data_IF_182993962882
#
_entry.id   IF_182993962882
#
_cell.length_a   1.000
_cell.length_b   1.000
_cell.length_c   1.000
_cell.angle_alpha   90.00
_cell.angle_beta   90.00
_cell.angle_gamma   90.00
#
_symmetry.space_group_name_H-M   'P 1'
#
loop_
_entity.id
_entity.type
_entity.pdbx_description
1 polymer ?
#
# COMPACT_ATOMS: atom_id res chain seq x y z
N UNK A 1 10.82 6.80 -14.60
CA UNK A 1 11.76 7.90 -13.85
C UNK A 1 12.28 7.79 -12.26
N UNK A 2 13.42 7.85 -12.20
CA UNK A 2 13.72 8.24 -10.51
C UNK A 2 14.40 9.44 -9.74
N UNK A 3 13.48 10.03 -9.32
CA UNK A 3 13.97 11.35 -8.74
C UNK A 3 14.47 11.31 -7.06
N UNK A 4 15.83 12.12 -6.28
CA UNK A 4 15.80 12.21 -4.99
C UNK A 4 14.56 13.06 -4.14
N UNK A 5 14.29 12.49 -2.99
CA UNK A 5 13.76 13.48 -1.82
C UNK A 5 13.98 15.04 -1.92
N UNK A 6 15.29 14.98 -2.18
CA UNK A 6 16.25 17.02 -1.63
C UNK A 6 16.20 17.22 -3.20
N UNK A 7 15.44 16.46 -4.46
CA UNK A 7 15.97 17.41 -5.88
C UNK A 7 14.46 17.97 -6.04
N UNK A 8 13.45 17.73 -5.56
CA UNK A 8 11.76 17.88 -5.81
C UNK A 8 11.30 19.28 -6.18
N UNK A 9 12.31 19.97 -5.34
CA UNK A 9 11.64 21.40 -5.27
C UNK A 9 12.76 22.05 -6.69
N UNK A 10 13.71 21.54 -7.38
CA UNK A 10 14.20 22.01 -8.26
C UNK A 10 13.66 21.49 -9.28
N UNK A 11 12.94 20.48 -9.01
CA UNK A 11 12.08 19.62 -10.66
C UNK A 11 11.01 19.86 -10.70
N UNK A 12 10.64 20.56 -9.60
CA UNK A 12 8.82 20.86 -9.56
C UNK A 12 8.08 21.01 -11.13
N UNK A 13 8.84 21.70 -11.90
CA UNK A 13 8.50 21.88 -13.71
C UNK A 13 7.73 20.42 -14.43
N UNK A 14 8.71 19.13 -14.12
CA UNK A 14 8.24 18.01 -14.34
C UNK A 14 7.26 17.48 -13.97
N UNK A 15 6.77 17.79 -12.55
CA UNK A 15 5.26 16.92 -12.71
C UNK A 15 4.19 18.44 -13.04
N UNK A 16 4.00 19.10 -13.82
CA UNK A 16 3.39 19.79 -14.70
C UNK A 16 2.94 19.17 -15.97
N UNK A 17 3.92 18.75 -16.96
CA UNK A 17 3.49 17.87 -18.24
C UNK A 17 3.86 16.39 -17.74
N UNK A 18 3.57 15.69 -16.81
CA UNK A 18 3.64 14.43 -16.65
C UNK A 18 3.36 13.23 -17.56
N UNK A 19 4.23 12.53 -18.42
CA UNK A 19 3.44 11.39 -19.43
C UNK A 19 4.37 10.59 -18.65
N UNK A 20 4.96 9.82 -17.45
CA UNK A 20 5.39 8.69 -17.30
C UNK A 20 5.56 8.75 -15.84
N UNK A 21 5.40 7.31 -14.61
CA UNK A 21 5.62 7.20 -13.41
C UNK A 21 7.05 7.45 -13.04
N UNK A 22 6.77 8.54 -12.26
CA UNK A 22 8.06 8.92 -10.69
C UNK A 22 8.24 8.54 -10.05
N UNK A 23 9.19 7.34 -9.49
CA UNK A 23 9.56 7.12 -8.15
C UNK A 23 10.17 8.32 -7.40
N UNK A 24 9.83 8.79 -6.21
CA UNK A 24 10.81 9.60 -5.05
C UNK A 24 11.25 8.49 -4.27
N UNK A 25 12.67 8.65 -4.31
CA UNK A 25 13.43 7.84 -3.50
C UNK A 25 14.31 8.62 -2.37
N UNK A 26 14.58 8.31 -1.50
CA UNK A 26 15.51 8.35 -0.50
C UNK A 26 17.13 8.03 -0.89
N UNK A 27 17.97 8.58 -1.57
CA UNK A 27 19.14 8.56 -2.35
C UNK A 27 20.12 7.55 -1.08
N UNK A 28 19.97 7.91 -0.12
CA UNK A 28 20.71 7.56 1.62
C UNK A 28 20.58 5.67 1.41
N UNK A 29 19.35 5.26 1.49
CA UNK A 29 18.68 4.22 2.42
C UNK A 29 17.91 3.52 0.65
N UNK A 30 18.36 4.34 -0.36
CA UNK A 30 17.30 3.50 -1.46
C UNK A 30 15.68 3.24 -1.35
N UNK A 31 15.70 3.50 -0.46
CA UNK A 31 13.50 3.17 -0.22
C UNK A 31 12.80 4.45 -1.22
N UNK A 32 12.16 3.43 -1.72
CA UNK A 32 11.20 3.92 -2.61
C UNK A 32 10.05 5.04 -1.66
N UNK A 33 9.96 6.09 -1.55
CA UNK A 33 8.93 6.88 -0.92
C UNK A 33 7.48 7.20 -0.98
N UNK A 34 7.40 7.55 -2.35
CA UNK A 34 6.35 8.09 -2.95
C UNK A 34 6.40 7.54 -4.81
N UNK A 35 5.31 7.53 -5.02
CA UNK A 35 5.07 7.44 -6.76
C UNK A 35 4.25 8.22 -6.96
N UNK A 36 4.70 8.85 -8.01
CA UNK A 36 3.74 10.22 -8.40
C UNK A 36 3.11 9.61 -9.80
N UNK A 37 1.45 9.23 -10.60
CA UNK A 37 1.53 8.72 -11.30
C UNK A 37 0.84 9.97 -12.41
N UNK A 38 1.07 9.56 -13.81
CA UNK A 38 -0.04 11.08 -14.67
C UNK A 38 -1.24 10.93 -13.97
N UNK A 39 -1.84 11.95 -14.70
CA UNK A 39 -3.25 12.16 -14.68
C UNK A 39 -3.89 11.12 -15.84
N UNK A 40 -3.35 10.90 -16.32
CA UNK A 40 -4.12 9.98 -17.93
C UNK A 40 -4.27 8.66 -17.27
N UNK A 41 -3.18 7.91 -15.97
CA UNK A 41 -3.23 6.76 -15.53
C UNK A 41 -4.11 6.58 -14.66
N UNK A 42 -4.24 7.93 -13.68
CA UNK A 42 -4.75 8.24 -12.44
C UNK A 42 -6.26 8.02 -12.89
N UNK A 43 -7.05 8.41 -14.11
CA UNK A 43 -8.17 8.42 -14.32
C UNK A 43 -8.66 7.33 -15.58
N UNK A 44 -7.79 6.03 -15.51
CA UNK A 44 -7.69 4.62 -16.05
C UNK A 44 -7.97 3.54 -15.00
N UNK A 45 -7.64 4.14 -13.85
CA UNK A 45 -7.63 2.54 -13.02
C UNK A 45 -8.72 3.08 -11.70
N UNK A 46 -9.62 2.48 -11.20
CA UNK A 46 -10.56 2.59 -10.36
C UNK A 46 -9.23 2.83 -9.06
N UNK A 47 -9.55 4.01 -8.23
CA UNK A 47 -8.36 3.86 -7.32
C UNK A 47 -8.85 2.87 -6.23
N UNK A 48 -9.70 2.41 -6.20
CA UNK A 48 -10.29 1.22 -4.90
C UNK A 48 -9.41 0.27 -5.94
N UNK A 49 -8.81 -0.16 -7.24
CA UNK A 49 -8.15 -1.37 -7.90
C UNK A 49 -6.98 -1.45 -7.11
N UNK A 50 -6.54 -0.28 -6.97
CA UNK A 50 -4.89 0.15 -6.50
C UNK A 50 -4.49 -0.23 -5.21
N UNK A 51 -5.85 0.48 -4.75
CA UNK A 51 -5.15 0.69 -3.08
C UNK A 51 -5.91 -0.93 -2.85
N UNK A 52 -7.02 -1.58 -3.35
CA UNK A 52 -7.40 -2.92 -3.18
C UNK A 52 -6.38 -3.97 -2.92
N UNK A 53 -5.22 -4.03 -3.95
CA UNK A 53 -4.24 -4.76 -4.37
C UNK A 53 -3.31 -4.51 -3.87
N UNK A 54 -2.58 -3.55 -2.86
CA UNK A 54 -1.75 -2.94 -1.54
C UNK A 54 -2.51 -3.83 -0.52
N UNK A 55 -3.84 -3.64 -0.09
CA UNK A 55 -4.44 -4.33 0.84
C UNK A 55 -4.37 -5.83 1.08
N UNK A 56 -4.90 -6.16 -0.24
CA UNK A 56 -4.98 -7.70 -0.82
C UNK A 56 -3.95 -8.97 -0.44
N UNK A 57 -2.27 -8.46 -0.15
CA UNK A 57 -1.55 -9.43 0.65
C UNK A 57 -1.61 -9.82 1.83
N UNK A 58 -2.91 -9.02 2.68
CA UNK A 58 -3.57 -9.38 4.02
C UNK A 58 -4.81 -10.32 3.26
N UNK A 59 -4.73 -11.21 1.99
CA UNK A 59 -6.06 -12.10 2.60
C UNK A 59 -5.89 -12.65 3.63
N UNK A 60 -7.47 -12.49 4.23
CA UNK A 60 -7.55 -13.31 5.64
C UNK A 60 -7.25 -14.56 5.10
N UNK A 61 -6.43 -14.63 6.17
CA UNK A 61 -6.18 -16.42 6.45
C UNK A 61 -6.74 -17.34 6.65
N UNK A 62 -8.04 -16.99 7.49
CA UNK A 62 -9.31 -17.81 7.90
C UNK A 62 -10.54 -17.12 7.04
N UNK A 63 -11.56 -17.69 6.32
CA UNK A 63 -12.25 -17.54 5.37
C UNK A 63 -13.42 -18.11 6.86
N UNK A 64 -14.56 -17.91 7.55
CA UNK A 64 -15.51 -18.27 8.20
C UNK A 64 -16.61 -18.30 7.39
N UNK A 65 -17.48 -19.29 7.42
CA UNK A 65 -19.03 -19.23 7.13
C UNK A 65 -19.93 -18.43 7.76
N UNK A 66 -19.65 -17.93 8.98
CA UNK A 66 -20.70 -17.56 9.43
C UNK A 66 -19.87 -16.57 10.80
N UNK A 67 -20.45 -15.52 11.53
CA UNK A 67 -19.83 -14.42 12.39
C UNK A 67 -19.67 -15.31 13.73
N UNK A 68 -20.30 -16.24 14.28
CA UNK A 68 -20.29 -16.94 15.14
C UNK A 68 -18.37 -17.78 15.76
N UNK A 69 -18.40 -18.43 14.32
CA UNK A 69 -17.05 -18.78 14.20
C UNK A 69 -15.80 -18.12 14.17
N UNK A 70 -15.95 -17.14 13.85
CA UNK A 70 -15.01 -15.80 13.40
C UNK A 70 -14.95 -15.44 14.87
N UNK A 71 -15.59 -15.53 16.05
CA UNK A 71 -15.70 -15.03 17.21
C UNK A 71 -15.08 -15.85 18.73
N UNK A 72 -15.85 -17.21 18.06
CA UNK A 72 -14.71 -18.14 18.52
C UNK A 72 -13.60 -18.60 18.76
N UNK A 73 -12.93 -18.19 16.94
CA UNK A 73 -11.87 -18.89 17.00
C UNK A 73 -11.14 -17.68 17.62
N UNK A 74 -11.50 -16.16 17.40
CA UNK A 74 -11.06 -14.93 18.26
C UNK A 74 -10.97 -15.38 19.63
N UNK A 75 -12.38 -15.96 20.10
CA UNK A 75 -11.78 -16.30 21.60
C UNK A 75 -10.74 -17.24 22.58
N UNK A 76 -10.88 -18.07 21.19
CA UNK A 76 -10.06 -19.41 21.80
C UNK A 76 -8.70 -18.45 21.35
N UNK A 77 -8.06 -18.38 20.28
CA UNK A 77 -7.18 -17.73 20.16
C UNK A 77 -6.45 -16.43 21.58
N UNK A 78 -7.30 -15.66 21.93
CA UNK A 78 -6.88 -15.15 22.92
C UNK A 78 -7.11 -15.99 23.81
N UNK A 79 -7.81 -16.78 24.37
CA UNK A 79 -7.46 -17.97 25.88
C UNK A 79 -5.99 -18.36 25.50
N UNK A 80 -5.84 -19.18 24.16
CA UNK A 80 -4.23 -19.54 24.34
C UNK A 80 -3.00 -19.12 24.24
N UNK A 81 -3.17 -17.69 24.32
CA UNK A 81 -2.14 -16.12 24.04
C UNK A 81 -2.20 -16.23 25.99
N UNK A 82 -2.92 -15.92 26.46
CA UNK A 82 -3.10 -15.72 27.83
C UNK A 82 -2.98 -16.69 28.94
N UNK A 83 -3.31 -17.65 28.67
CA UNK A 83 -3.24 -19.36 28.99
C UNK A 83 -2.80 -20.62 28.85
N UNK A 84 -2.17 -20.29 27.52
CA UNK A 84 -1.96 -21.60 27.62
C UNK A 84 -0.13 -20.99 27.22
N UNK A 85 0.66 -22.46 28.04
CA UNK A 85 2.28 -22.12 27.89
C UNK A 85 2.72 -22.25 26.62
#
# INVERSE_FOLDING_TARGET
MVIGVSELQKNISLFKNLTETIHIIDRKTKEVLAMVLPKSQIQKTPLTDILGGILQVKTATKIYTNINEMIEDAYEQEMREKYGN
#
